data_IF_775790334999
#
_entry.id   IF_775790334999
#
_cell.length_a   1.000
_cell.length_b   1.000
_cell.length_c   1.000
_cell.angle_alpha   90.00
_cell.angle_beta   90.00
_cell.angle_gamma   90.00
#
_symmetry.space_group_name_H-M   'P 1'
#
loop_
_entity.id
_entity.type
_entity.pdbx_description
1 polymer ?
#
# COMPACT_ATOMS: atom_id res chain seq x y z
N UNK A 1 6.21 -20.72 5.15
CA UNK A 1 6.26 -19.13 4.99
C UNK A 1 5.43 -19.02 3.96
N UNK A 2 4.51 -18.30 3.90
CA UNK A 2 3.87 -17.58 2.62
C UNK A 2 4.94 -16.21 2.70
N UNK A 3 5.20 -16.74 0.93
CA UNK A 3 6.35 -15.66 0.45
C UNK A 3 5.48 -13.95 0.16
N UNK A 4 5.75 -12.80 0.04
CA UNK A 4 5.25 -11.94 -0.05
C UNK A 4 5.16 -12.25 -2.08
N UNK A 5 3.63 -11.34 -2.01
CA UNK A 5 2.93 -11.49 -3.40
C UNK A 5 3.69 -10.90 -4.21
N UNK A 6 4.07 -9.73 -3.58
CA UNK A 6 4.92 -8.40 -4.79
C UNK A 6 6.27 -7.86 -4.07
N UNK A 7 6.91 -7.34 -5.15
CA UNK A 7 8.21 -7.16 -4.54
C UNK A 7 8.48 -6.41 -5.00
N UNK A 8 9.78 -5.19 -3.99
CA UNK A 8 10.30 -4.30 -4.16
C UNK A 8 10.74 -3.40 -5.81
N UNK A 9 10.16 -2.34 -5.94
CA UNK A 9 10.65 -1.62 -7.46
C UNK A 9 9.72 -2.79 -8.72
N UNK A 10 7.76 -3.18 -8.29
CA UNK A 10 7.20 -3.55 -8.55
C UNK A 10 6.26 -2.69 -9.11
N UNK A 11 5.44 -2.38 -10.09
CA UNK A 11 4.52 -1.60 -10.41
C UNK A 11 3.13 -2.23 -9.74
N UNK A 12 2.45 -1.36 -9.49
CA UNK A 12 1.28 -1.80 -9.01
C UNK A 12 0.15 -0.57 -8.88
N UNK A 13 -1.55 -1.13 -9.08
CA UNK A 13 -2.45 -0.01 -8.84
C UNK A 13 -3.42 -0.66 -7.62
N UNK A 14 -4.36 0.62 -7.27
CA UNK A 14 -4.88 0.77 -6.06
C UNK A 14 -6.08 0.02 -6.24
N UNK A 15 -6.36 -1.28 -6.02
CA UNK A 15 -7.34 -1.98 -5.96
C UNK A 15 -9.48 -1.40 -5.62
N UNK A 16 -9.30 -0.57 -4.50
CA UNK A 16 -10.24 -0.15 -4.34
C UNK A 16 -9.37 1.38 -3.94
N UNK A 17 -10.49 2.28 -3.26
CA UNK A 17 -10.01 3.74 -2.40
C UNK A 17 -9.32 3.46 -0.90
N UNK A 18 -8.25 3.63 -1.12
CA UNK A 18 -7.26 3.91 0.35
C UNK A 18 -7.72 5.37 1.07
N UNK A 19 -8.53 5.11 2.29
CA UNK A 19 -8.56 6.09 3.26
C UNK A 19 -7.74 6.05 4.50
N UNK A 20 -7.19 6.92 5.42
CA UNK A 20 -6.55 7.33 6.31
C UNK A 20 -7.27 6.64 7.10
N UNK A 21 -6.36 5.62 7.72
CA UNK A 21 -6.65 4.91 9.07
C UNK A 21 -6.51 5.62 10.12
N UNK A 22 -5.77 6.49 10.96
CA UNK A 22 -5.12 7.56 11.02
C UNK A 22 -3.44 7.21 11.05
N UNK A 23 -3.13 6.58 10.52
CA UNK A 23 -1.34 5.92 10.52
C UNK A 23 -0.97 7.31 9.71
N UNK A 24 -1.39 7.91 8.86
CA UNK A 24 -0.99 8.74 7.63
C UNK A 24 -1.02 10.51 8.57
N UNK A 25 0.17 10.57 9.00
CA UNK A 25 0.76 12.42 9.64
C UNK A 25 0.09 13.89 9.05
N UNK A 26 -0.27 13.46 7.70
CA UNK A 26 -0.31 14.58 6.95
C UNK A 26 -1.91 14.62 6.40
N UNK A 27 -2.85 13.85 6.61
CA UNK A 27 -3.96 14.03 6.88
C UNK A 27 -4.82 13.30 7.38
N UNK A 28 -6.00 13.54 7.79
CA UNK A 28 -7.23 13.70 8.42
C UNK A 28 -7.55 11.89 8.43
N UNK A 29 -8.00 11.33 9.62
CA UNK A 29 -8.27 10.04 9.51
C UNK A 29 -10.02 9.81 8.61
N UNK A 30 -9.94 9.19 8.27
CA UNK A 30 -11.13 9.22 7.25
C UNK A 30 -10.95 9.62 5.83
N UNK A 31 -9.79 10.79 5.63
CA UNK A 31 -9.85 10.96 4.06
C UNK A 31 -9.25 10.50 3.16
N UNK A 32 -9.52 10.11 1.61
CA UNK A 32 -9.21 9.38 0.67
C UNK A 32 -7.35 10.26 0.88
N UNK A 33 -6.70 8.81 0.73
CA UNK A 33 -5.25 9.17 0.19
C UNK A 33 -5.29 8.87 -1.17
N UNK A 34 -5.55 7.81 -1.59
CA UNK A 34 -5.53 7.26 -2.87
C UNK A 34 -6.84 6.42 -3.57
N UNK A 35 -7.09 7.05 -4.77
CA UNK A 35 -8.33 6.83 -5.40
C UNK A 35 -7.73 5.51 -6.28
N UNK A 36 -9.02 4.36 -5.92
CA UNK A 36 -9.03 3.32 -7.22
C UNK A 36 -8.50 3.27 -8.51
N UNK A 37 -7.61 2.92 -8.95
CA UNK A 37 -6.68 2.71 -10.10
C UNK A 37 -5.71 3.33 -10.17
N UNK A 38 -5.40 3.86 -9.39
CA UNK A 38 -3.78 5.15 -8.95
C UNK A 38 -2.65 4.04 -9.08
N UNK A 39 -1.55 4.46 -9.93
CA UNK A 39 -0.45 3.34 -10.22
C UNK A 39 0.18 4.41 -8.89
N UNK A 40 1.11 2.89 -8.75
CA UNK A 40 2.15 2.93 -7.79
C UNK A 40 3.52 2.46 -7.71
N UNK A 41 4.72 2.56 -7.16
CA UNK A 41 5.42 1.58 -7.44
C UNK A 41 6.11 0.88 -5.48
N UNK A 42 5.68 -0.36 -5.40
CA UNK A 42 6.39 -0.87 -4.43
C UNK A 42 8.28 -0.28 -3.29
N UNK A 43 7.88 0.32 -2.87
CA UNK A 43 8.94 0.56 -1.90
C UNK A 43 9.43 0.20 -0.96
N UNK A 44 8.89 -0.72 -0.46
CA UNK A 44 9.19 -1.46 0.99
C UNK A 44 8.28 -2.67 0.76
N UNK A 45 8.66 -3.76 1.37
CA UNK A 45 7.88 -4.91 1.71
C UNK A 45 8.11 -5.25 3.13
N UNK A 46 6.74 -4.89 3.64
CA UNK A 46 7.07 -5.13 5.53
C UNK A 46 6.06 -6.51 5.98
N UNK A 47 6.51 -7.16 7.00
CA UNK A 47 5.97 -8.58 7.19
C UNK A 47 5.85 -8.48 8.60
N UNK A 48 4.48 -7.96 9.31
CA UNK A 48 4.01 -8.15 10.38
C UNK A 48 4.34 -9.67 11.32
N UNK A 49 5.35 -10.14 11.85
CA UNK A 49 5.86 -11.41 12.36
C UNK A 49 4.92 -12.33 12.96
N UNK A 50 3.99 -11.72 13.58
CA UNK A 50 3.17 -12.57 14.89
C UNK A 50 1.98 -12.50 14.21
N UNK A 51 1.28 -12.06 13.12
CA UNK A 51 0.39 -12.17 12.46
C UNK A 51 0.34 -12.80 10.89
N UNK A 52 2.01 -13.03 10.51
CA UNK A 52 2.44 -12.98 9.40
C UNK A 52 1.43 -12.22 7.82
N UNK A 53 1.30 -11.25 8.13
CA UNK A 53 0.62 -10.06 7.25
C UNK A 53 1.46 -9.80 6.97
N UNK A 54 1.78 -9.53 5.36
CA UNK A 54 2.67 -8.75 4.38
C UNK A 54 1.71 -7.68 4.60
N UNK A 55 2.62 -6.40 4.35
CA UNK A 55 2.44 -4.81 4.63
C UNK A 55 3.35 -4.70 3.53
N UNK A 56 3.21 -3.85 2.03
CA UNK A 56 3.25 -3.19 1.13
C UNK A 56 3.65 -1.59 1.07
N UNK A 57 4.37 -1.05 1.20
CA UNK A 57 4.53 0.02 1.35
C UNK A 57 4.51 0.88 -0.42
N UNK A 58 3.68 1.75 -0.50
CA UNK A 58 3.68 1.75 -2.24
C UNK A 58 3.83 3.26 -2.36
N UNK A 59 4.49 3.59 -2.93
CA UNK A 59 4.98 5.39 -3.19
C UNK A 59 3.62 5.44 -4.74
N UNK A 60 2.90 6.41 -4.36
CA UNK A 60 2.05 6.59 -5.05
C UNK A 60 1.87 8.17 -5.34
N UNK A 61 1.89 8.95 -6.63
CA UNK A 61 1.66 10.27 -7.25
C UNK A 61 3.15 11.01 -6.77
N UNK A 62 4.61 10.00 -7.03
CA UNK A 62 5.87 10.71 -6.02
C UNK A 62 5.89 11.12 -5.22
N UNK A 63 4.89 11.14 -4.19
CA UNK A 63 4.65 11.52 -3.01
C UNK A 63 4.48 10.99 -1.87
N UNK A 64 3.69 10.30 -2.05
CA UNK A 64 2.43 9.85 -0.88
C UNK A 64 2.91 8.28 -0.71
N UNK A 65 3.43 7.79 0.44
CA UNK A 65 3.63 6.66 0.68
C UNK A 65 2.78 5.97 1.33
N UNK A 66 1.92 5.01 0.96
CA UNK A 66 1.05 4.44 1.88
C UNK A 66 1.64 3.05 2.12
N UNK A 67 0.94 2.40 3.13
CA UNK A 67 1.41 1.10 3.82
C UNK A 67 -0.26 0.28 3.34
N UNK A 68 -0.17 -0.62 2.28
CA UNK A 68 -1.43 -1.38 1.72
C UNK A 68 -1.04 -2.83 2.09
N UNK A 69 -2.30 -3.48 2.09
CA UNK A 69 -2.63 -4.59 2.19
C UNK A 69 -2.69 -5.59 0.77
N UNK A 70 -2.20 -6.99 1.19
CA UNK A 70 -2.01 -7.53 -0.37
C UNK A 70 -3.07 -6.92 -1.19
N UNK A 71 -4.88 -7.41 -0.42
CA UNK A 71 -5.71 -7.10 -1.26
C UNK A 71 -6.26 -5.30 -1.76
N UNK A 72 -5.41 -4.62 -1.42
CA UNK A 72 -5.73 -3.19 -1.63
C UNK A 72 -4.96 -2.91 -2.71
N UNK A 73 -4.63 -3.44 -3.38
CA UNK A 73 -3.07 -3.48 -4.77
C UNK A 73 -3.39 -4.15 -5.73
N UNK A 74 -2.91 -3.98 -7.05
CA UNK A 74 -3.34 -5.11 -7.73
C UNK A 74 -1.64 -5.02 -8.69
N UNK A 75 -1.31 -6.03 -9.27
CA UNK A 75 -0.02 -5.83 -10.49
C UNK A 75 -0.64 -4.82 -11.80
N UNK A 76 0.68 -4.45 -12.20
CA UNK A 76 0.12 -3.68 -13.36
C UNK A 76 0.38 -4.74 -14.37
#
# INVERSE_FOLDING_TARGET
MNAPKFQWGQMVSAAQDLFNDGSFPDAPQDSLLVAAGEKGEIVNVGTHVETKTHIYLVEFNEKIVVGCFEGEITPL
#
